data_IF_820985324459
#
_entry.id   IF_820985324459
#
_cell.length_a   1.000
_cell.length_b   1.000
_cell.length_c   1.000
_cell.angle_alpha   90.00
_cell.angle_beta   90.00
_cell.angle_gamma   90.00
#
_symmetry.space_group_name_H-M   'P 1'
#
loop_
_entity.id
_entity.type
_entity.pdbx_description
1 polymer ?
#
# COMPACT_ATOMS: atom_id res chain seq x y z
N UNK A 1 -30.17 -9.75 -8.44
CA UNK A 1 -28.79 -9.92 -6.89
C UNK A 1 -27.57 -11.44 -7.52
N UNK A 2 -26.72 -10.47 -7.65
CA UNK A 2 -25.87 -11.51 -8.26
C UNK A 2 -24.13 -11.37 -7.71
N UNK A 3 -24.55 -11.96 -6.43
CA UNK A 3 -23.20 -12.47 -5.97
C UNK A 3 -21.88 -13.18 -6.58
N UNK A 4 -21.31 -12.59 -6.07
CA UNK A 4 -20.11 -12.69 -6.72
C UNK A 4 -19.21 -13.48 -5.53
N UNK A 5 -19.39 -14.49 -5.68
CA UNK A 5 -18.87 -15.63 -5.44
C UNK A 5 -17.13 -15.65 -5.35
N UNK A 6 -16.18 -15.02 -4.70
CA UNK A 6 -14.95 -15.26 -4.43
C UNK A 6 -14.03 -16.81 -3.84
N UNK A 7 -13.75 -17.92 -5.18
CA UNK A 7 -13.34 -18.82 -5.08
C UNK A 7 -11.86 -18.87 -4.95
N UNK A 8 -11.70 -18.26 -3.14
CA UNK A 8 -10.68 -18.12 -2.61
C UNK A 8 -10.45 -19.07 -1.74
N UNK A 9 -10.10 -20.17 -1.69
CA UNK A 9 -9.80 -20.59 -0.17
C UNK A 9 -9.54 -19.67 0.85
N UNK A 10 -10.33 -19.36 1.60
CA UNK A 10 -10.42 -18.15 3.02
C UNK A 10 -9.29 -19.36 3.47
N UNK A 11 -7.86 -18.96 3.66
CA UNK A 11 -7.22 -19.23 4.36
C UNK A 11 -7.21 -18.82 5.98
N UNK A 12 -6.74 -20.34 6.55
CA UNK A 12 -7.09 -20.05 7.82
C UNK A 12 -6.91 -18.67 8.41
N UNK A 13 -8.02 -18.20 9.97
CA UNK A 13 -7.34 -16.94 10.43
C UNK A 13 -5.88 -17.21 10.92
N UNK A 14 -5.13 -15.92 10.67
CA UNK A 14 -3.69 -16.48 10.64
C UNK A 14 -3.48 -16.43 12.70
N UNK A 15 -2.73 -17.43 13.04
CA UNK A 15 -2.44 -17.75 14.44
C UNK A 15 -1.29 -16.76 15.13
N UNK A 16 -0.48 -16.29 14.16
CA UNK A 16 0.91 -15.20 14.72
C UNK A 16 0.59 -14.20 13.78
N UNK A 17 1.49 -13.41 13.99
CA UNK A 17 1.73 -12.42 13.65
C UNK A 17 2.64 -12.61 12.27
N UNK A 18 3.49 -13.72 12.17
CA UNK A 18 4.19 -13.65 11.15
C UNK A 18 3.04 -14.52 9.85
N UNK A 19 2.34 -15.31 10.50
CA UNK A 19 1.52 -15.46 9.60
C UNK A 19 0.65 -14.25 8.85
N UNK A 20 0.20 -13.90 9.92
CA UNK A 20 -0.45 -12.36 9.37
C UNK A 20 0.14 -11.87 8.66
N UNK A 21 1.31 -11.60 8.56
CA UNK A 21 2.59 -10.90 7.49
C UNK A 21 2.66 -11.41 6.34
N UNK A 22 2.51 -13.27 6.61
CA UNK A 22 3.03 -14.03 4.95
C UNK A 22 1.49 -14.05 4.63
N UNK A 23 0.32 -14.21 4.73
CA UNK A 23 -0.85 -13.66 4.54
C UNK A 23 -0.84 -12.73 3.39
N UNK A 24 -0.63 -11.51 3.87
CA UNK A 24 -0.62 -10.25 3.99
C UNK A 24 0.02 -9.80 2.41
N UNK A 25 1.05 -10.75 2.41
CA UNK A 25 2.67 -10.11 1.41
C UNK A 25 2.07 -11.33 0.41
N UNK A 26 1.73 -12.80 0.56
CA UNK A 26 0.96 -13.76 -0.65
C UNK A 26 -0.42 -13.05 -1.23
N UNK A 27 -1.21 -12.41 -0.31
CA UNK A 27 -2.54 -11.78 -0.95
C UNK A 27 -2.24 -10.44 -1.69
N UNK A 28 -1.58 -9.65 -1.04
CA UNK A 28 -1.05 -8.26 -1.86
C UNK A 28 -0.36 -8.44 -3.29
N UNK A 29 1.04 -9.82 -3.36
CA UNK A 29 1.54 -10.18 -3.96
C UNK A 29 0.30 -10.67 -5.18
N UNK A 30 -0.51 -11.13 -4.97
CA UNK A 30 -1.44 -11.66 -6.10
C UNK A 30 -2.85 -10.89 -6.85
N UNK A 31 -3.08 -10.04 -5.57
CA UNK A 31 -3.78 -8.79 -6.19
C UNK A 31 -3.35 -7.93 -7.13
N UNK A 32 -2.22 -7.22 -6.75
CA UNK A 32 -0.59 -6.31 -7.42
C UNK A 32 -0.28 -6.87 -9.05
N UNK A 33 -0.40 -8.48 -8.69
CA UNK A 33 0.07 -8.93 -10.40
C UNK A 33 -0.83 -8.34 -11.36
N UNK A 34 -1.78 -8.34 -11.77
CA UNK A 34 -3.13 -8.10 -12.57
C UNK A 34 -2.80 -6.21 -12.56
N UNK A 35 -2.94 -5.45 -12.15
CA UNK A 35 -2.69 -4.55 -12.10
C UNK A 35 -1.63 -3.35 -12.29
N UNK A 36 -0.61 -3.95 -12.07
CA UNK A 36 0.86 -3.64 -12.32
C UNK A 36 1.68 -4.27 -13.85
N UNK A 37 0.65 -5.54 -14.28
CA UNK A 37 1.36 -6.11 -15.68
C UNK A 37 0.18 -5.48 -16.57
N UNK A 38 -0.97 -4.41 -16.68
CA UNK A 38 -2.04 -4.16 -17.75
C UNK A 38 -2.13 -2.64 -17.07
N UNK A 39 -1.08 -1.82 -17.53
CA UNK A 39 -0.82 -0.30 -17.35
C UNK A 39 -1.44 0.13 -18.76
N UNK A 40 -2.05 -0.66 -19.88
CA UNK A 40 -2.07 -0.06 -21.51
C UNK A 40 -3.45 -0.13 -21.57
N UNK A 41 -4.40 -0.95 -20.69
CA UNK A 41 -5.89 -0.99 -21.40
C UNK A 41 -6.42 0.49 -20.71
N UNK A 42 -5.63 1.06 -19.93
CA UNK A 42 -5.70 2.82 -19.57
C UNK A 42 -6.13 3.78 -20.43
N UNK A 43 -6.65 3.74 -21.66
CA UNK A 43 -5.89 4.94 -22.74
C UNK A 43 -7.92 4.24 -23.42
N UNK A 44 -8.38 3.51 -24.13
CA UNK A 44 -9.35 3.13 -25.02
C UNK A 44 -11.01 2.87 -24.57
N UNK A 45 -11.13 1.87 -23.09
CA UNK A 45 -12.25 2.25 -22.87
C UNK A 45 -12.74 2.07 -21.35
N UNK A 46 -13.65 3.14 -21.11
CA UNK A 46 -13.74 3.27 -19.64
C UNK A 46 -12.29 3.66 -18.69
N UNK A 47 -13.34 4.96 -17.99
CA UNK A 47 -11.86 4.91 -17.10
C UNK A 47 -12.19 3.83 -15.90
N UNK A 48 -10.77 3.15 -15.89
CA UNK A 48 -10.77 1.92 -15.21
C UNK A 48 -10.79 1.91 -13.62
N UNK A 49 -11.22 2.01 -12.39
CA UNK A 49 -11.24 2.10 -11.61
C UNK A 49 -9.89 1.67 -10.63
N UNK A 50 -9.20 3.02 -10.57
CA UNK A 50 -8.26 2.37 -9.50
C UNK A 50 -8.08 1.42 -8.20
N UNK A 51 -7.22 0.80 -8.66
CA UNK A 51 -7.07 -0.40 -7.63
C UNK A 51 -6.62 -0.15 -5.92
N UNK A 52 -7.80 0.00 -4.81
CA UNK A 52 -7.69 0.21 -3.98
C UNK A 52 -7.91 -0.60 -2.55
N UNK A 53 -6.51 -1.17 -1.98
CA UNK A 53 -6.78 -2.15 -1.16
C UNK A 53 -6.29 -1.48 0.19
N UNK A 54 -6.85 -2.22 1.35
CA UNK A 54 -6.66 -1.99 2.97
C UNK A 54 -5.69 -3.17 3.50
N UNK A 55 -5.14 -3.23 4.04
CA UNK A 55 -3.97 -4.42 4.69
C UNK A 55 -4.52 -4.20 6.16
N UNK A 56 -4.82 -5.11 7.17
CA UNK A 56 -4.75 -4.65 8.49
C UNK A 56 -4.17 -6.05 9.38
N UNK A 57 -3.24 -5.76 10.34
CA UNK A 57 -2.03 -6.98 11.01
C UNK A 57 -1.74 -6.39 12.21
N UNK A 58 -2.00 -6.90 13.06
CA UNK A 58 -2.04 -6.62 14.84
C UNK A 58 -0.61 -5.68 14.64
N UNK A 59 -0.34 -4.90 15.71
CA UNK A 59 1.38 -4.85 15.61
C UNK A 59 0.98 -4.47 16.98
N UNK A 60 2.67 -4.36 17.82
CA UNK A 60 2.57 -4.66 19.28
C UNK A 60 2.39 -2.86 19.92
N UNK A 61 3.18 -2.03 18.53
CA UNK A 61 2.68 -0.55 19.00
C UNK A 61 3.09 0.25 17.73
N UNK A 62 3.31 1.49 17.47
CA UNK A 62 3.23 2.63 16.21
C UNK A 62 4.56 2.75 16.78
N UNK A 63 5.48 2.38 17.14
CA UNK A 63 6.96 2.53 17.09
C UNK A 63 8.09 2.69 15.94
N UNK A 64 8.87 3.45 15.41
CA UNK A 64 9.75 3.79 14.97
C UNK A 64 10.12 2.50 14.00
N UNK A 65 10.84 1.25 15.32
CA UNK A 65 11.20 0.04 15.12
C UNK A 65 10.20 -0.98 14.70
N UNK A 66 9.31 -0.60 15.53
CA UNK A 66 7.68 -1.84 15.03
C UNK A 66 6.91 -1.51 13.26
N UNK A 67 6.92 -0.37 13.22
CA UNK A 67 6.37 0.08 12.04
C UNK A 67 6.83 0.03 10.84
N UNK A 68 8.44 0.52 11.05
CA UNK A 68 10.14 0.13 9.76
C UNK A 68 10.03 -1.45 9.41
N UNK A 69 10.09 -2.55 10.74
CA UNK A 69 10.34 -3.38 10.41
C UNK A 69 8.95 -4.23 10.11
N UNK A 70 7.63 -3.68 10.05
CA UNK A 70 6.41 -4.42 9.76
C UNK A 70 6.41 -4.42 8.30
N UNK A 71 7.12 -2.67 7.75
CA UNK A 71 6.88 -2.41 6.52
C UNK A 71 8.23 -3.30 5.55
N UNK A 72 9.68 -2.94 5.99
CA UNK A 72 10.10 -4.06 5.79
C UNK A 72 9.47 -5.80 5.39
N UNK A 73 9.29 -6.56 6.39
CA UNK A 73 8.75 -7.67 6.55
C UNK A 73 7.92 -7.94 5.33
N UNK A 74 6.88 -6.92 4.77
CA UNK A 74 5.69 -6.60 3.49
C UNK A 74 6.68 -6.85 2.54
N UNK A 75 6.78 -5.62 2.35
CA UNK A 75 7.33 -5.10 1.23
C UNK A 75 9.27 -5.16 0.77
N UNK A 76 9.93 -5.21 1.86
CA UNK A 76 11.12 -5.45 1.53
C UNK A 76 11.71 -6.72 0.50
N UNK A 77 11.16 -8.09 0.64
CA UNK A 77 10.73 -8.74 -0.10
C UNK A 77 9.73 -9.63 -1.08
N UNK A 78 8.71 -8.46 -1.04
CA UNK A 78 6.99 -9.41 -2.02
C UNK A 78 7.70 -9.20 -3.50
N UNK A 79 7.61 -10.61 -3.52
CA UNK A 79 7.94 -11.16 -5.07
C UNK A 79 6.28 -11.03 -5.80
N UNK A 80 6.43 -10.12 -6.33
CA UNK A 80 5.47 -9.66 -7.24
C UNK A 80 5.48 -10.22 -8.08
N UNK A 81 4.90 -11.01 -9.23
CA UNK A 81 5.13 -11.44 -10.37
C UNK A 81 4.90 -10.18 -11.80
N UNK A 82 6.15 -9.30 -12.23
CA UNK A 82 6.08 -8.15 -12.83
C UNK A 82 6.58 -8.80 -14.38
N UNK A 83 6.24 -8.52 -15.85
CA UNK A 83 7.12 -8.77 -16.82
C UNK A 83 8.26 -7.24 -16.86
N UNK A 84 9.42 -7.53 -16.38
CA UNK A 84 10.18 -6.97 -17.33
C UNK A 84 11.10 -6.40 -15.68
N UNK A 85 10.97 -5.04 -15.63
CA UNK A 85 11.44 -4.08 -14.48
C UNK A 85 11.49 -4.30 -13.17
N UNK A 86 11.89 -4.58 -11.75
CA UNK A 86 11.71 -4.33 -10.60
C UNK A 86 10.70 -3.36 -10.23
N UNK A 87 9.70 -3.53 -9.06
CA UNK A 87 8.48 -2.56 -9.23
C UNK A 87 9.21 -1.89 -8.18
N UNK A 88 9.27 -0.16 -8.11
CA UNK A 88 8.85 0.66 -7.65
C UNK A 88 7.56 1.36 -6.82
N UNK A 89 8.20 0.90 -5.55
CA UNK A 89 7.03 0.97 -3.96
C UNK A 89 7.47 2.13 -3.51
N UNK A 90 6.57 3.21 -3.55
CA UNK A 90 6.82 4.42 -2.35
C UNK A 90 5.81 4.51 -0.96
N UNK A 91 6.33 4.43 -0.28
CA UNK A 91 5.72 4.14 1.11
C UNK A 91 5.77 5.46 1.63
N UNK A 92 4.78 6.16 2.12
CA UNK A 92 4.49 7.14 3.22
C UNK A 92 3.82 7.27 4.18
N UNK A 93 5.05 7.84 4.88
CA UNK A 93 5.19 7.73 6.25
C UNK A 93 4.72 9.00 7.15
N UNK A 94 3.73 8.79 8.35
CA UNK A 94 3.26 9.16 9.11
C UNK A 94 3.47 11.17 9.37
N UNK A 95 5.07 10.63 9.52
CA UNK A 95 6.02 11.89 10.52
C UNK A 95 7.46 11.30 9.70
N UNK A 96 8.49 12.52 9.56
CA UNK A 96 9.75 12.30 9.36
C UNK A 96 10.42 10.90 10.09
N UNK A 97 10.50 11.16 11.80
CA UNK A 97 11.03 10.49 12.40
C UNK A 97 10.71 8.42 12.10
N UNK A 98 9.32 8.14 11.75
CA UNK A 98 9.34 6.73 11.06
C UNK A 98 9.99 6.95 10.13
N UNK A 99 9.78 7.96 9.03
CA UNK A 99 10.56 7.51 8.08
C UNK A 99 11.74 7.30 7.94
N UNK A 100 12.45 7.99 8.80
CA UNK A 100 14.07 7.74 9.41
C UNK A 100 14.44 6.67 9.87
N UNK A 101 13.73 6.00 10.71
CA UNK A 101 13.55 4.70 11.05
C UNK A 101 13.85 3.77 10.22
N UNK A 102 12.50 4.06 8.91
CA UNK A 102 12.69 2.98 7.87
C UNK A 102 13.47 2.88 7.24
N UNK A 103 14.12 4.31 6.40
CA UNK A 103 15.37 4.29 5.74
C UNK A 103 16.47 3.61 6.39
N UNK A 104 16.51 3.54 7.47
CA UNK A 104 17.77 2.62 8.29
C UNK A 104 17.52 1.83 8.13
N UNK A 105 16.21 1.00 9.01
CA UNK A 105 15.83 -0.71 8.19
C UNK A 105 16.05 -1.26 7.32
N UNK A 106 15.61 -0.10 6.00
CA UNK A 106 15.76 -1.06 4.37
C UNK A 106 17.37 -1.14 4.17
N UNK A 107 17.95 -0.03 4.76
CA UNK A 107 19.07 0.18 3.84
C UNK A 107 19.95 -1.21 5.04
N UNK A 108 19.60 -1.78 5.91
CA UNK A 108 20.43 -2.95 6.38
C UNK A 108 20.24 -4.30 5.71
N UNK A 109 19.17 -3.92 5.08
CA UNK A 109 18.46 -5.25 4.25
C UNK A 109 18.91 -5.37 2.81
N UNK A 110 19.38 -6.63 2.15
CA UNK A 110 19.05 -6.59 0.38
C UNK A 110 17.87 -7.09 0.30
N UNK A 111 16.99 -6.01 -0.42
CA UNK A 111 16.08 -6.24 -0.66
C UNK A 111 15.98 -6.06 -2.32
N UNK A 112 14.51 -6.94 -2.46
CA UNK A 112 14.68 -7.56 -4.28
C UNK A 112 13.60 -6.00 -4.98
N UNK A 113 12.74 -5.29 -4.45
CA UNK A 113 12.03 -4.29 -5.16
C UNK A 113 12.73 -2.58 -4.75
N UNK A 114 12.59 -1.76 -5.45
CA UNK A 114 13.11 -0.29 -5.43
C UNK A 114 11.81 -0.02 -4.64
N UNK A 115 12.52 0.22 -3.34
CA UNK A 115 11.29 1.36 -1.92
C UNK A 115 12.10 2.89 -1.92
N UNK A 116 11.12 3.82 -2.28
CA UNK A 116 11.33 5.10 -2.16
C UNK A 116 9.83 5.53 -0.92
N UNK A 117 11.29 6.12 -0.09
CA UNK A 117 10.20 7.03 1.38
C UNK A 117 9.64 8.14 1.46
N UNK A 118 8.76 8.90 1.77
CA UNK A 118 8.24 9.96 2.03
C UNK A 118 7.71 10.25 3.00
N UNK A 119 8.02 11.24 3.81
CA UNK A 119 7.08 11.66 5.34
C UNK A 119 5.47 12.46 4.77
N UNK A 120 4.44 12.52 5.39
CA UNK A 120 3.42 13.41 5.01
C UNK A 120 3.47 15.10 4.47
N UNK A 121 4.30 15.41 5.60
CA UNK A 121 4.41 16.47 5.98
C UNK A 121 5.42 17.12 4.42
N UNK A 122 6.13 16.26 3.97
CA UNK A 122 7.17 16.56 2.68
C UNK A 122 6.28 16.00 1.52
N UNK A 123 5.12 15.52 1.54
CA UNK A 123 4.61 15.32 0.04
C UNK A 123 4.30 16.64 -0.99
N UNK A 124 3.89 17.62 0.12
CA UNK A 124 3.54 18.73 -0.94
C UNK A 124 5.08 19.31 -1.91
N UNK A 125 6.37 19.12 -0.97
CA UNK A 125 7.64 19.18 -1.42
C UNK A 125 8.06 18.29 -3.08
N UNK A 126 7.85 17.37 -2.57
CA UNK A 126 8.06 16.16 -3.18
C UNK A 126 8.06 16.84 -5.08
N UNK A 127 9.14 15.71 -5.62
CA UNK A 127 8.98 16.35 -6.99
C UNK A 127 8.20 15.40 -7.74
N UNK A 128 7.40 15.63 -8.60
CA UNK A 128 6.02 15.04 -9.26
C UNK A 128 6.47 13.76 -10.01
N UNK A 129 8.02 13.62 -10.23
CA UNK A 129 8.56 12.90 -10.97
C UNK A 129 8.83 11.23 -10.26
N UNK A 130 8.43 11.82 -8.27
CA UNK A 130 8.86 10.24 -7.73
C UNK A 130 7.17 9.48 -7.94
N UNK A 131 5.74 10.29 -7.80
CA UNK A 131 4.84 9.89 -7.99
C UNK A 131 4.58 9.14 -9.28
N UNK A 132 4.85 10.15 -10.31
CA UNK A 132 4.83 9.50 -11.91
C UNK A 132 5.76 7.76 -11.90
N UNK A 133 6.73 8.04 -11.45
CA UNK A 133 7.84 6.76 -11.68
C UNK A 133 7.21 5.55 -10.73
N UNK A 134 6.74 5.71 -9.58
CA UNK A 134 6.14 4.31 -8.77
C UNK A 134 5.29 4.23 -9.00
N UNK A 135 4.90 2.91 -8.92
CA UNK A 135 4.37 1.62 -9.67
C UNK A 135 3.21 1.18 -8.96
N UNK A 136 3.26 1.36 -7.30
CA UNK A 136 2.34 1.09 -6.12
C UNK A 136 2.55 2.53 -5.19
N UNK A 137 1.47 2.91 -4.42
CA UNK A 137 2.01 3.80 -2.99
C UNK A 137 1.26 3.42 -2.08
N UNK A 138 2.00 3.34 -1.15
CA UNK A 138 1.51 2.35 0.08
C UNK A 138 1.36 4.00 1.42
N UNK A 139 0.27 4.11 2.25
CA UNK A 139 0.17 4.37 3.26
C UNK A 139 -0.16 3.60 4.23
N UNK A 140 1.49 4.24 5.32
CA UNK A 140 1.32 3.64 6.54
C UNK A 140 0.62 4.55 8.00
N UNK A 141 -0.09 3.68 8.52
CA UNK A 141 -1.04 3.76 9.66
C UNK A 141 -1.51 5.03 9.46
N UNK A 142 -2.02 5.37 8.29
CA UNK A 142 -2.58 7.20 8.01
C UNK A 142 -3.51 7.31 8.69
N UNK A 143 -3.86 8.20 9.24
CA UNK A 143 -4.79 9.35 10.39
C UNK A 143 -5.78 9.92 9.90
N UNK A 144 -7.10 10.18 10.12
CA UNK A 144 -8.42 10.87 9.83
C UNK A 144 -7.60 11.85 9.25
N UNK A 145 -6.74 13.01 10.07
CA UNK A 145 -6.58 14.21 9.87
C UNK A 145 -5.52 14.24 8.39
N UNK A 146 -5.11 13.29 8.04
CA UNK A 146 -4.46 12.98 6.91
C UNK A 146 -5.37 12.69 5.66
N UNK A 147 -6.16 12.53 5.41
CA UNK A 147 -7.23 12.13 4.86
C UNK A 147 -7.12 13.22 3.26
N UNK A 148 -7.05 14.42 3.46
CA UNK A 148 -6.63 15.51 2.39
C UNK A 148 -5.42 14.69 1.63
N UNK A 149 -4.49 14.08 2.14
CA UNK A 149 -3.00 14.15 1.53
C UNK A 149 -3.49 12.87 1.16
N UNK A 150 -4.01 11.69 1.77
CA UNK A 150 -4.01 10.64 1.20
C UNK A 150 -5.25 10.80 -0.39
N UNK A 151 -5.79 11.31 -0.03
CA UNK A 151 -6.67 11.59 -1.40
C UNK A 151 -5.82 12.48 -2.61
N UNK A 152 -5.03 13.35 -2.13
CA UNK A 152 -4.06 13.93 -3.48
C UNK A 152 -3.15 12.89 -3.80
N UNK A 153 -2.63 12.53 -3.09
CA UNK A 153 -1.47 11.15 -3.91
C UNK A 153 -2.63 10.40 -4.23
N UNK A 154 -3.46 9.36 -3.88
CA UNK A 154 -4.31 8.85 -4.40
C UNK A 154 -4.48 9.20 -5.85
N UNK A 155 -5.15 10.37 -5.91
CA UNK A 155 -5.34 11.17 -7.34
C UNK A 155 -4.31 11.57 -8.36
N UNK A 156 -3.34 11.36 -7.66
CA UNK A 156 -1.75 11.70 -8.60
C UNK A 156 -1.56 10.48 -9.25
N UNK A 157 -1.63 9.35 -8.12
CA UNK A 157 -1.35 8.09 -8.88
C UNK A 157 -2.32 7.64 -9.42
N UNK A 158 -3.47 7.67 -9.90
CA UNK A 158 -4.72 6.95 -10.34
C UNK A 158 -3.93 6.99 -11.60
N UNK A 159 -4.23 5.89 -12.26
CA UNK A 159 -5.00 4.69 -12.04
C UNK A 159 -4.29 3.63 -11.18
N UNK A 160 -2.86 3.73 -11.13
CA UNK A 160 -2.19 2.84 -10.14
C UNK A 160 -2.92 2.38 -8.78
N UNK A 161 -2.31 1.29 -8.27
CA UNK A 161 -2.62 0.50 -7.05
C UNK A 161 -2.39 1.43 -6.24
N UNK A 162 -3.45 1.51 -5.01
CA UNK A 162 -3.17 2.17 -3.51
C UNK A 162 -3.26 0.91 -2.69
N UNK A 163 -2.54 1.24 -1.39
CA UNK A 163 -2.27 0.18 -0.25
C UNK A 163 -2.46 1.07 0.95
N UNK A 164 -3.51 0.74 1.50
CA UNK A 164 -3.44 0.91 3.20
C UNK A 164 -2.97 0.31 3.64
N UNK A 165 -1.95 0.52 4.54
CA UNK A 165 -1.69 -0.74 5.62
C UNK A 165 -2.13 0.23 7.19
N UNK A 166 -2.64 -0.53 7.81
CA UNK A 166 -2.78 -0.14 9.15
C UNK A 166 -3.39 0.67 9.81
N UNK A 167 -4.64 1.62 8.79
CA UNK A 167 -5.16 3.06 9.02
C UNK A 167 -5.78 3.81 10.37
N UNK A 168 -5.64 4.53 10.65
CA UNK A 168 -6.40 4.57 12.05
C UNK A 168 -7.89 5.01 12.41
N UNK A 169 -8.51 4.57 11.47
CA UNK A 169 -10.17 4.40 11.26
C UNK A 169 -10.95 3.21 11.11
N UNK A 170 -11.54 2.59 11.29
CA UNK A 170 -12.74 1.31 11.42
C UNK A 170 -13.64 1.80 9.92
N UNK A 171 -13.35 0.74 9.68
CA UNK A 171 -14.04 0.24 8.35
C UNK A 171 -15.48 0.75 7.98
N UNK A 172 -16.32 0.77 8.78
CA UNK A 172 -17.69 1.59 8.92
C UNK A 172 -16.86 3.42 8.17
N UNK A 173 -16.14 4.03 9.62
CA UNK A 173 -15.64 4.70 9.30
C UNK A 173 -15.27 5.64 7.39
N UNK A 174 -15.38 4.34 6.70
CA UNK A 174 -14.84 4.74 5.39
C UNK A 174 -15.74 5.75 4.14
N UNK A 175 -17.27 5.72 4.49
CA UNK A 175 -18.55 5.86 3.89
C UNK A 175 -18.54 7.24 4.48
N UNK A 176 -17.78 7.85 5.64
CA UNK A 176 -18.44 9.41 5.15
C UNK A 176 -16.90 9.99 4.73
N UNK A 177 -16.11 9.28 4.08
CA UNK A 177 -14.90 9.87 3.48
C UNK A 177 -15.28 10.14 1.59
N UNK A 178 -16.50 10.28 1.16
CA UNK A 178 -16.32 10.39 -0.03
C UNK A 178 -16.27 9.58 -0.77
N UNK A 179 -15.24 10.23 -1.99
CA UNK A 179 -14.37 9.19 -3.03
C UNK A 179 -13.56 8.71 -2.37
N UNK A 180 -13.08 8.70 -1.11
CA UNK A 180 -11.95 7.64 -0.78
C UNK A 180 -12.90 6.88 -0.14
N UNK A 181 -13.90 6.56 -0.31
CA UNK A 181 -14.83 5.22 -0.04
C UNK A 181 -13.84 3.97 -0.82
N UNK A 182 -13.96 3.00 -0.33
CA UNK A 182 -14.12 2.26 -1.29
C UNK A 182 -12.21 1.24 -1.29
N UNK A 183 -11.63 1.38 -0.06
CA UNK A 183 -10.36 0.58 -0.31
C UNK A 183 -10.47 -0.81 -0.17
N UNK A 184 -11.86 -0.86 -0.10
CA UNK A 184 -12.51 -2.80 0.29
C UNK A 184 -13.48 -2.65 -0.90
N UNK A 185 -12.89 -3.51 -0.92
CA UNK A 185 -14.41 -4.13 -2.55
C UNK A 185 -14.36 -5.73 -2.54
#
# INVERSE_FOLDING_TARGET
STLIHSSLSSPNPPISKEDAILQAKTSLSTVLEKPLNNPKLIGKFKKLKQPKFRVEIPVIDDSPDSLSKLALDIFGDISIKRKGSAIKILILWPNPSLKEAAIVAFQSHSINNIVEHIDIVSVAKTDPRIFNSADVTIFLVPERSQLSVVKMVSDAFSPKPVVLLNPKWAFEEESNFGNLSGFVS
#
